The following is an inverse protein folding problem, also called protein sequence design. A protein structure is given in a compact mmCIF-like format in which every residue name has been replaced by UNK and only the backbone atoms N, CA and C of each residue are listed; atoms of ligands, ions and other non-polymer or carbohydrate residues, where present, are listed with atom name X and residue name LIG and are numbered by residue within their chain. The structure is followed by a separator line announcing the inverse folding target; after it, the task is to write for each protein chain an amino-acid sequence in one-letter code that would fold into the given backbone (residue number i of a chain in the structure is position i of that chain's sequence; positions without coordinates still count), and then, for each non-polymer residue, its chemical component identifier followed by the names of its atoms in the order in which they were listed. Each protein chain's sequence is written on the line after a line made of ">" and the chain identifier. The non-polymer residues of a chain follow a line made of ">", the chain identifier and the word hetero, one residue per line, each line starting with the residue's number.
data_IF_844545581006
#
_entry.id   IF_844545581006
#
_cell.length_a   1.000
_cell.length_b   1.000
_cell.length_c   1.000
_cell.angle_alpha   90.00
_cell.angle_beta   90.00
_cell.angle_gamma   90.00
#
_symmetry.space_group_name_H-M   'P 1'
#
loop_
_entity.id
_entity.type
_entity.pdbx_description
1 polymer ?
#
# COMPACT_ATOMS: atom_id res chain seq x y z
N UNK A 1 -12.82 -19.29 -26.97
CA UNK A 1 -12.95 -18.45 -26.56
C UNK A 1 -11.80 -18.65 -25.00
N UNK A 2 -11.26 -17.58 -24.80
CA UNK A 2 -10.39 -17.88 -23.52
C UNK A 2 -11.05 -17.80 -22.43
N UNK A 3 -10.70 -18.40 -21.44
CA UNK A 3 -11.22 -18.61 -19.88
C UNK A 3 -10.11 -17.53 -19.62
N UNK A 4 -11.09 -16.85 -19.00
CA UNK A 4 -10.20 -15.55 -18.00
C UNK A 4 -10.84 -15.77 -16.64
N UNK A 5 -10.44 -15.87 -15.55
CA UNK A 5 -11.20 -15.89 -14.37
C UNK A 5 -10.40 -15.34 -13.40
N UNK A 6 -11.53 -14.56 -12.33
CA UNK A 6 -11.15 -13.70 -11.08
C UNK A 6 -11.48 -14.69 -10.04
N UNK A 7 -10.31 -14.36 -9.11
CA UNK A 7 -9.93 -15.10 -7.82
C UNK A 7 -10.78 -14.39 -6.54
N UNK A 8 -11.21 -13.63 -6.94
CA UNK A 8 -11.67 -12.77 -5.86
C UNK A 8 -13.05 -12.04 -5.89
N UNK A 9 -14.19 -12.03 -5.25
CA UNK A 9 -15.29 -11.31 -5.43
C UNK A 9 -14.93 -10.23 -5.55
N UNK A 10 -15.16 -9.06 -6.37
CA UNK A 10 -15.25 -7.37 -6.20
C UNK A 10 -16.04 -7.43 -6.78
N UNK A 11 -17.58 -6.47 -6.80
CA UNK A 11 -18.46 -6.11 -7.44
C UNK A 11 -18.38 -6.45 -8.45
N UNK A 12 -19.40 -6.29 -9.80
CA UNK A 12 -19.44 -6.87 -10.91
C UNK A 12 -18.58 -6.01 -11.92
N UNK A 13 -17.77 -6.30 -12.41
CA UNK A 13 -16.43 -5.22 -12.87
C UNK A 13 -16.87 -5.09 -14.49
N UNK A 14 -18.38 -4.33 -14.24
CA UNK A 14 -19.06 -3.89 -15.86
C UNK A 14 -17.71 -3.69 -17.26
N UNK A 15 -16.75 -2.79 -16.90
CA UNK A 15 -16.05 -2.57 -18.16
C UNK A 15 -15.37 -3.81 -18.62
N UNK A 16 -14.64 -4.68 -17.53
CA UNK A 16 -13.83 -5.59 -17.74
C UNK A 16 -14.35 -7.26 -18.61
N UNK A 17 -15.69 -7.32 -18.32
CA UNK A 17 -16.19 -8.50 -19.01
C UNK A 17 -16.74 -8.02 -20.64
N UNK A 18 -16.96 -6.36 -20.44
CA UNK A 18 -17.26 -5.72 -22.21
C UNK A 18 -16.42 -6.06 -22.56
N UNK A 19 -14.92 -5.61 -22.07
CA UNK A 19 -13.53 -6.09 -22.80
C UNK A 19 -13.19 -7.28 -23.41
N UNK A 20 -13.06 -7.99 -22.49
CA UNK A 20 -12.95 -9.69 -22.49
C UNK A 20 -13.96 -10.06 -23.75
N UNK A 21 -15.12 -9.84 -23.69
CA UNK A 21 -16.15 -10.70 -24.45
C UNK A 21 -16.13 -10.36 -26.12
N UNK A 22 -15.54 -8.79 -26.07
CA UNK A 22 -14.93 -7.72 -27.46
C UNK A 22 -13.78 -8.66 -27.87
N UNK A 23 -13.26 -9.58 -27.21
CA UNK A 23 -11.30 -9.73 -27.46
C UNK A 23 -11.75 -11.55 -27.06
N UNK A 24 -13.40 -11.92 -27.65
CA UNK A 24 -13.04 -13.48 -27.60
C UNK A 24 -12.95 -14.37 -26.09
N UNK A 25 -12.89 -13.70 -25.07
CA UNK A 25 -12.82 -14.05 -23.40
C UNK A 25 -13.96 -13.91 -22.86
N UNK A 26 -13.84 -15.19 -21.87
CA UNK A 26 -15.17 -15.26 -21.07
C UNK A 26 -14.62 -14.81 -19.51
N UNK A 27 -15.56 -14.78 -18.24
CA UNK A 27 -14.97 -14.33 -17.32
C UNK A 27 -16.13 -15.19 -16.13
N UNK A 28 -14.95 -15.99 -15.52
CA UNK A 28 -15.49 -16.70 -14.80
C UNK A 28 -15.31 -16.32 -13.60
N UNK A 29 -16.35 -15.94 -12.61
CA UNK A 29 -16.26 -15.62 -10.91
C UNK A 29 -15.53 -16.60 -9.91
N UNK A 30 -14.97 -16.36 -9.12
CA UNK A 30 -14.57 -17.12 -8.13
C UNK A 30 -14.60 -16.01 -6.69
N UNK A 31 -14.36 -16.80 -5.64
CA UNK A 31 -14.48 -16.32 -4.04
C UNK A 31 -13.80 -17.40 -3.55
N UNK A 32 -12.30 -17.72 -3.68
CA UNK A 32 -11.39 -18.69 -3.53
C UNK A 32 -10.74 -18.23 -1.99
N UNK A 33 -11.41 -19.40 -0.94
CA UNK A 33 -10.89 -19.28 -0.19
C UNK A 33 -9.44 -19.88 0.55
N UNK A 34 -9.58 -20.66 -0.16
CA UNK A 34 -8.57 -21.86 0.23
C UNK A 34 -7.72 -22.06 -1.23
N UNK A 35 -6.59 -22.25 -1.14
CA UNK A 35 -5.55 -23.26 -2.18
C UNK A 35 -6.15 -24.65 -2.99
N UNK A 36 -7.19 -24.85 -2.25
CA UNK A 36 -7.60 -25.82 -3.37
C UNK A 36 -8.95 -25.17 -4.27
N UNK A 37 -9.50 -24.39 -3.65
CA UNK A 37 -10.87 -23.59 -4.01
C UNK A 37 -10.02 -22.70 -5.66
N UNK A 38 -8.57 -22.62 -5.10
CA UNK A 38 -7.75 -21.80 -6.51
C UNK A 38 -7.49 -22.67 -7.77
N UNK A 39 -6.86 -23.62 -6.74
CA UNK A 39 -6.53 -24.75 -8.33
C UNK A 39 -7.55 -25.50 -8.79
N UNK A 40 -8.49 -25.53 -8.39
CA UNK A 40 -9.72 -26.08 -9.03
C UNK A 40 -10.50 -25.21 -10.21
N UNK A 41 -10.92 -23.96 -9.63
CA UNK A 41 -11.19 -23.00 -10.39
C UNK A 41 -10.23 -22.16 -11.33
N UNK A 42 -9.08 -22.03 -11.37
CA UNK A 42 -7.69 -21.54 -12.00
C UNK A 42 -7.38 -22.71 -12.45
N UNK A 43 -7.40 -24.05 -12.67
CA UNK A 43 -6.30 -24.96 -13.32
C UNK A 43 -6.09 -24.56 -15.12
N UNK A 44 -7.49 -24.52 -15.27
CA UNK A 44 -7.47 -24.08 -17.01
C UNK A 44 -7.84 -23.01 -17.41
N UNK A 45 -7.54 -22.29 -16.64
CA UNK A 45 -7.69 -20.40 -17.04
C UNK A 45 -6.76 -19.86 -17.71
N UNK A 46 -7.02 -19.62 -19.53
CA UNK A 46 -5.55 -18.76 -19.88
C UNK A 46 -5.12 -17.62 -19.68
N UNK A 47 -6.00 -16.64 -18.41
CA UNK A 47 -5.59 -16.15 -17.80
C UNK A 47 -6.46 -15.57 -16.55
N UNK A 48 -5.66 -14.89 -15.16
CA UNK A 48 -6.40 -14.72 -13.79
C UNK A 48 -6.24 -13.68 -13.19
N UNK A 49 -7.17 -12.94 -13.04
CA UNK A 49 -7.54 -11.62 -12.08
C UNK A 49 -7.15 -11.57 -10.90
N UNK A 50 -6.37 -11.50 -10.19
CA UNK A 50 -6.22 -11.46 -8.72
C UNK A 50 -6.26 -10.52 -8.51
N UNK A 51 -6.71 -10.17 -6.84
CA UNK A 51 -6.83 -8.99 -5.70
C UNK A 51 -6.27 -9.30 -4.94
N UNK A 52 -6.32 -10.52 -3.46
CA UNK A 52 -6.29 -10.82 -2.31
C UNK A 52 -5.69 -12.49 -2.14
N UNK A 53 -6.31 -13.28 -3.39
CA UNK A 53 -6.17 -14.81 -3.19
C UNK A 53 -4.89 -14.84 -3.51
N UNK A 54 -3.97 -15.98 -2.39
CA UNK A 54 -2.51 -16.16 -2.42
C UNK A 54 -2.14 -17.16 -3.36
N UNK A 55 -1.47 -16.70 -4.70
CA UNK A 55 -1.00 -17.79 -6.03
C UNK A 55 0.22 -17.84 -5.58
N UNK A 56 0.57 -19.08 -4.58
CA UNK A 56 1.29 -19.71 -4.31
C UNK A 56 1.81 -20.84 -5.45
N UNK A 57 2.99 -20.51 -5.01
CA UNK A 57 4.12 -21.45 -5.90
C UNK A 57 3.12 -22.91 -6.34
N UNK A 58 2.68 -23.64 -5.41
CA UNK A 58 1.60 -24.53 -5.74
C UNK A 58 0.35 -24.59 -6.61
N UNK A 59 -0.23 -23.08 -6.30
CA UNK A 59 -1.23 -22.77 -7.55
C UNK A 59 -0.73 -22.26 -8.47
N UNK A 60 0.27 -21.66 -8.98
CA UNK A 60 0.88 -21.90 -10.20
C UNK A 60 1.79 -23.01 -10.81
N UNK A 61 1.84 -23.67 -10.14
CA UNK A 61 2.49 -24.77 -10.83
C UNK A 61 1.20 -25.60 -11.28
N UNK A 62 -0.23 -25.77 -10.47
CA UNK A 62 -1.40 -26.42 -10.99
C UNK A 62 -2.31 -26.00 -12.18
N UNK A 63 -1.59 -24.55 -12.90
CA UNK A 63 -2.31 -24.03 -14.13
C UNK A 63 -1.62 -24.80 -15.72
N UNK A 64 -2.43 -24.91 -16.24
CA UNK A 64 -2.34 -25.85 -17.32
C UNK A 64 -1.60 -24.70 -18.87
N UNK A 65 -2.50 -23.62 -19.01
CA UNK A 65 -2.23 -22.85 -20.07
C UNK A 65 -2.29 -21.47 -19.87
N UNK A 66 -2.70 -20.63 -18.32
CA UNK A 66 -2.04 -19.59 -18.26
C UNK A 66 -1.21 -18.77 -18.80
N UNK A 67 -1.29 -18.01 -19.51
CA UNK A 67 -0.43 -17.29 -19.79
C UNK A 67 -0.12 -15.68 -19.11
N UNK A 68 -1.20 -15.13 -18.44
CA UNK A 68 -1.14 -13.92 -17.79
C UNK A 68 -1.43 -13.96 -16.46
N UNK A 69 -1.09 -13.44 -15.19
CA UNK A 69 -1.63 -13.06 -13.92
C UNK A 69 -1.71 -11.48 -13.91
N UNK A 70 -2.66 -11.09 -13.80
CA UNK A 70 -3.22 -9.75 -13.44
C UNK A 70 -3.56 -9.05 -12.23
N UNK A 71 -2.18 -9.02 -11.56
CA UNK A 71 -2.92 -8.20 -10.40
C UNK A 71 -3.64 -7.31 -10.37
N UNK A 72 -4.78 -6.70 -9.88
CA UNK A 72 -5.55 -5.53 -9.56
C UNK A 72 -5.33 -5.45 -8.05
N UNK A 73 -4.31 -4.41 -8.78
CA UNK A 73 -3.57 -3.38 -7.96
C UNK A 73 -1.89 -3.19 -7.42
N UNK A 74 -1.66 -2.14 -6.80
CA UNK A 74 -0.29 -1.90 -6.95
C UNK A 74 0.99 -2.88 -6.35
N UNK A 75 1.23 -3.49 -5.36
CA UNK A 75 1.62 -4.15 -4.32
C UNK A 75 1.19 -5.84 -5.02
N UNK A 76 2.21 -6.64 -4.98
CA UNK A 76 2.04 -7.95 -6.09
C UNK A 76 2.74 -9.17 -4.93
N UNK A 77 2.89 -8.65 -3.61
CA UNK A 77 3.06 -10.14 -2.96
C UNK A 77 2.41 -11.39 -2.72
N UNK A 78 0.94 -11.01 -2.93
CA UNK A 78 0.48 -11.98 -3.05
C UNK A 78 0.67 -13.13 -3.93
N UNK A 79 1.66 -13.10 -4.77
CA UNK A 79 1.57 -13.46 -6.37
C UNK A 79 3.10 -14.08 -5.80
N UNK A 80 3.62 -15.62 -6.33
CA UNK A 80 5.17 -16.10 -6.10
C UNK A 80 5.40 -16.04 -8.11
N UNK A 81 6.26 -14.47 -8.45
CA UNK A 81 6.60 -13.68 -9.23
C UNK A 81 8.04 -14.55 -9.76
N UNK A 82 8.67 -15.31 -8.86
CA UNK A 82 9.53 -16.16 -9.46
C UNK A 82 9.31 -17.51 -10.08
N UNK A 83 8.25 -17.89 -9.59
CA UNK A 83 7.74 -19.52 -9.65
C UNK A 83 7.05 -18.93 -11.61
N UNK A 84 5.53 -18.02 -11.28
CA UNK A 84 5.02 -17.43 -12.43
C UNK A 84 6.15 -17.39 -13.54
N UNK A 85 7.66 -16.53 -13.78
CA UNK A 85 8.47 -16.44 -14.62
C UNK A 85 8.81 -17.79 -15.11
N UNK A 86 9.26 -18.61 -14.06
CA UNK A 86 9.98 -20.18 -14.29
C UNK A 86 9.10 -20.89 -15.45
N UNK A 87 7.56 -20.72 -15.43
CA UNK A 87 6.94 -20.92 -16.04
C UNK A 87 6.40 -20.45 -17.27
N UNK A 88 6.62 -19.34 -17.11
CA UNK A 88 6.57 -18.67 -18.72
C UNK A 88 5.43 -17.80 -18.58
N UNK A 89 4.58 -17.30 -17.57
CA UNK A 89 3.26 -17.00 -17.08
C UNK A 89 3.90 -15.15 -16.35
N UNK A 90 3.58 -14.31 -17.78
CA UNK A 90 3.54 -13.07 -17.36
C UNK A 90 3.12 -12.61 -16.05
N UNK A 91 3.53 -11.51 -15.12
CA UNK A 91 2.74 -11.08 -13.92
C UNK A 91 2.38 -9.98 -14.43
N UNK A 92 1.50 -8.96 -13.98
CA UNK A 92 1.47 -7.53 -14.27
C UNK A 92 0.32 -7.31 -13.47
N UNK A 93 1.05 -5.57 -13.20
CA UNK A 93 -0.09 -5.21 -11.43
C UNK A 93 -0.40 -3.60 -12.45
N UNK A 94 -1.39 -2.93 -11.50
CA UNK A 94 -1.93 -1.41 -11.90
C UNK A 94 -1.36 -0.71 -10.91
N UNK A 95 -0.16 -0.14 -11.03
CA UNK A 95 1.11 0.79 -10.49
C UNK A 95 0.64 1.90 -10.33
N UNK A 96 -0.53 2.55 -11.10
CA UNK A 96 -1.78 3.89 -10.34
C UNK A 96 -2.55 3.86 -10.12
N UNK A 97 -3.48 2.76 -9.64
CA UNK A 97 -4.03 2.86 -9.31
C UNK A 97 -4.31 3.07 -7.40
N UNK A 98 -4.99 3.97 -7.12
CA UNK A 98 -5.19 4.17 -5.69
C UNK A 98 -4.51 5.42 -4.84
N UNK A 99 -3.51 6.05 -5.92
CA UNK A 99 -2.32 6.76 -5.92
C UNK A 99 -3.03 8.10 -4.60
N UNK A 100 -4.12 8.53 -5.10
CA UNK A 100 -4.75 9.99 -4.17
C UNK A 100 -5.57 9.56 -3.07
N UNK A 101 -6.24 8.34 -3.24
CA UNK A 101 -6.61 7.39 -2.18
C UNK A 101 -6.08 7.18 -0.88
N UNK A 102 -4.60 6.41 -1.52
CA UNK A 102 -3.78 5.98 -0.46
C UNK A 102 -3.01 7.43 0.07
N UNK A 103 -3.18 8.43 -0.42
CA UNK A 103 -2.35 9.48 -0.06
C UNK A 103 -3.44 10.64 0.92
N UNK A 104 -4.82 10.41 0.97
CA UNK A 104 -5.70 11.27 1.26
C UNK A 104 -5.78 10.12 2.59
N UNK A 105 -5.65 8.87 2.84
CA UNK A 105 -6.34 8.31 3.80
C UNK A 105 -4.49 7.92 4.88
N UNK A 106 -3.71 8.01 4.22
CA UNK A 106 -2.44 8.29 5.07
C UNK A 106 -2.44 10.01 5.78
N UNK A 107 -3.19 10.94 4.93
CA UNK A 107 -3.01 12.22 5.49
C UNK A 107 -4.57 12.01 6.70
N UNK A 108 -5.55 11.72 6.84
CA UNK A 108 -6.58 11.32 7.61
C UNK A 108 -6.18 10.65 8.97
N UNK A 109 -5.15 9.94 8.43
CA UNK A 109 -4.47 8.77 10.02
C UNK A 109 -3.52 9.73 10.66
N UNK A 110 -2.71 10.32 9.84
CA UNK A 110 -2.14 11.74 10.34
C UNK A 110 -2.42 12.23 11.61
N UNK A 111 -3.75 12.84 10.61
CA UNK A 111 -4.60 13.82 11.23
C UNK A 111 -5.42 13.45 12.40
N UNK A 112 -6.12 12.34 12.41
CA UNK A 112 -6.60 11.24 13.54
C UNK A 112 -6.01 11.58 15.37
N UNK A 113 -4.34 10.65 14.76
CA UNK A 113 -4.11 10.72 15.93
C UNK A 113 -3.14 12.66 16.15
N UNK A 114 -2.46 13.39 15.54
CA UNK A 114 -1.84 14.43 15.79
C UNK A 114 -3.55 15.10 16.83
N UNK A 115 -4.11 15.28 16.58
CA UNK A 115 -5.40 15.92 16.69
C UNK A 115 -6.18 14.72 17.91
N UNK A 116 -6.00 13.55 18.28
CA UNK A 116 -6.49 13.20 19.08
C UNK A 116 -8.24 12.57 18.83
N UNK A 117 -8.40 12.82 17.70
CA UNK A 117 -9.63 12.92 16.84
C UNK A 117 -10.60 11.69 17.36
N UNK A 118 -10.02 10.29 17.75
CA UNK A 118 -10.64 9.29 18.08
C UNK A 118 -11.07 9.46 19.91
N UNK A 119 -10.01 9.33 20.21
CA UNK A 119 -10.56 9.46 21.84
C UNK A 119 -11.12 10.77 22.42
N UNK A 120 -11.14 11.83 21.71
CA UNK A 120 -11.94 12.77 21.93
C UNK A 120 -13.48 12.74 21.50
N UNK A 121 -13.51 11.84 20.37
CA UNK A 121 -14.58 11.48 20.27
C UNK A 121 -15.12 10.61 21.33
N UNK A 122 -14.49 9.68 21.83
CA UNK A 122 -15.62 8.64 22.12
C UNK A 122 -15.44 9.69 24.09
N UNK A 123 -14.49 10.26 24.63
CA UNK A 123 -15.02 10.92 25.40
C UNK A 123 -16.06 11.74 25.30
N UNK A 124 -16.55 12.85 24.29
CA UNK A 124 -17.68 13.45 23.93
C UNK A 124 -18.77 12.56 23.69
N UNK A 125 -18.94 10.92 23.19
CA UNK A 125 -20.24 10.46 23.27
C UNK A 125 -20.31 9.95 24.65
N UNK A 126 -19.44 10.14 25.48
CA UNK A 126 -19.53 9.59 27.22
C UNK A 126 -19.73 10.46 27.99
N UNK A 127 -20.64 11.76 27.09
CA UNK A 127 -21.11 12.84 27.83
C UNK A 127 -19.83 13.87 28.82
N UNK A 128 -18.63 13.53 28.56
CA UNK A 128 -17.57 13.96 28.82
C UNK A 128 -16.97 15.33 28.34
N UNK A 129 -16.88 16.72 28.69
CA UNK A 129 -16.11 17.45 27.86
C UNK A 129 -14.30 18.29 28.62
N UNK A 130 -13.61 17.49 28.26
CA UNK A 130 -12.38 17.89 28.79
C UNK A 130 -11.21 17.31 28.42
N UNK A 131 -10.81 18.73 27.50
CA UNK A 131 -9.80 18.78 26.39
C UNK A 131 -8.26 18.96 26.93
N UNK A 132 -8.18 19.15 28.47
CA UNK A 132 -6.77 18.91 28.69
C UNK A 132 -6.20 17.70 28.69
N UNK A 133 -6.50 16.56 28.82
CA UNK A 133 -6.14 15.16 29.15
C UNK A 133 -5.76 14.97 27.77
N UNK A 134 -5.65 15.91 26.31
CA UNK A 134 -5.13 15.60 25.09
C UNK A 134 -3.60 16.46 25.10
N UNK A 135 -3.74 17.23 26.26
CA UNK A 135 -2.59 18.24 25.55
C UNK A 135 -1.31 17.50 26.15
N UNK A 136 0.13 17.69 25.64
CA UNK A 136 -0.11 18.45 24.32
C UNK A 136 -0.67 18.22 23.53
N UNK A 137 -1.00 19.29 22.27
CA UNK A 137 -1.38 18.87 20.70
C UNK A 137 -0.77 19.84 20.37
N UNK A 138 0.77 19.16 19.21
CA UNK A 138 1.70 19.73 18.62
C UNK A 138 0.70 20.57 17.55
N UNK A 139 1.22 21.75 17.23
CA UNK A 139 1.14 22.31 15.46
C UNK A 139 1.64 21.70 14.90
N UNK A 140 0.99 21.22 13.41
CA UNK A 140 1.72 20.36 12.61
C UNK A 140 2.71 21.27 11.65
N UNK A 141 2.58 23.05 11.85
CA UNK A 141 3.46 23.61 11.19
C UNK A 141 5.57 23.29 11.92
N UNK A 142 5.24 22.78 13.57
CA UNK A 142 6.65 22.64 14.32
C UNK A 142 6.92 21.33 13.74
N UNK A 143 6.47 20.63 12.98
CA UNK A 143 6.33 19.11 13.56
C UNK A 143 7.46 18.57 11.55
N UNK A 144 8.15 17.84 11.89
CA UNK A 144 8.36 17.21 10.78
C UNK A 144 8.18 15.44 10.20
N UNK A 145 7.36 15.68 8.75
CA UNK A 145 7.16 13.87 8.41
C UNK A 145 8.06 13.41 7.77
N UNK A 146 8.71 12.34 7.94
CA UNK A 146 9.26 11.76 7.30
C UNK A 146 8.41 10.70 6.56
N UNK A 147 8.88 10.57 5.32
CA UNK A 147 8.73 9.64 4.04
C UNK A 147 9.48 8.69 3.93
N UNK A 148 8.97 7.18 3.84
CA UNK A 148 10.08 6.42 4.03
C UNK A 148 9.50 5.34 2.61
N UNK A 149 10.56 5.37 1.42
CA UNK A 149 10.31 5.39 0.23
C UNK A 149 9.23 6.55 -0.31
N UNK A 150 10.04 7.27 -1.45
CA UNK A 150 9.43 8.46 -2.68
C UNK A 150 8.74 7.86 -3.91
N UNK A 151 7.99 7.04 -4.24
CA UNK A 151 7.49 6.88 -5.45
C UNK A 151 6.18 7.98 -5.49
N UNK A 152 4.94 7.02 -6.54
CA UNK A 152 3.61 8.14 -6.12
C UNK A 152 3.02 8.50 -5.72
N UNK A 153 2.49 7.61 -4.23
CA UNK A 153 1.90 7.73 -3.14
C UNK A 153 2.96 8.82 -2.27
N UNK A 154 3.89 8.58 -1.60
CA UNK A 154 4.59 9.59 -0.91
C UNK A 154 4.88 10.95 -1.28
N UNK A 155 4.52 11.09 -2.56
CA UNK A 155 4.99 11.72 -3.15
C UNK A 155 3.45 12.95 -3.35
N UNK A 156 2.27 12.29 -3.69
CA UNK A 156 0.62 12.99 -3.11
C UNK A 156 0.54 13.64 -1.72
N UNK A 157 1.25 12.30 -0.68
CA UNK A 157 1.46 12.78 0.63
C UNK A 157 2.07 14.06 0.48
N UNK A 158 3.21 13.99 0.43
CA UNK A 158 3.78 15.59 0.36
C UNK A 158 3.12 16.63 -0.26
N UNK A 159 2.39 16.83 -1.22
CA UNK A 159 1.94 17.86 -1.67
C UNK A 159 0.79 18.02 -0.61
N UNK A 160 0.03 16.90 -0.17
CA UNK A 160 -1.34 17.51 0.62
C UNK A 160 0.00 17.88 2.13
N UNK A 161 0.80 17.48 2.90
CA UNK A 161 1.35 18.04 3.68
C UNK A 161 1.59 18.95 3.85
N UNK A 162 2.41 19.95 2.81
CA UNK A 162 2.79 21.13 2.98
C UNK A 162 1.57 21.94 3.05
N UNK A 163 0.40 21.93 2.48
CA UNK A 163 -0.53 22.69 2.83
C UNK A 163 -0.91 22.72 4.67
N UNK A 164 -0.50 22.25 5.43
CA UNK A 164 -0.69 21.40 6.70
C UNK A 164 0.47 22.48 7.53
N UNK A 165 1.74 23.10 6.55
CA UNK A 165 2.81 23.75 7.23
C UNK A 165 3.97 22.64 7.50
N UNK A 166 4.09 21.24 7.75
CA UNK A 166 4.89 20.41 7.75
C UNK A 166 6.14 20.45 7.24
N UNK A 167 7.40 20.02 7.98
CA UNK A 167 8.91 20.05 7.28
C UNK A 167 8.63 18.74 7.01
N UNK A 168 9.07 18.47 5.55
CA UNK A 168 9.17 17.51 4.74
C UNK A 168 10.46 16.19 4.50
N UNK A 169 10.30 15.26 4.60
CA UNK A 169 11.78 14.66 4.35
C UNK A 169 11.62 13.23 4.16
N UNK A 170 12.37 12.61 3.23
CA UNK A 170 12.44 11.25 2.40
C UNK A 170 13.34 10.59 2.92
N UNK A 171 13.45 8.70 2.93
CA UNK A 171 14.92 8.03 2.87
C UNK A 171 14.21 7.11 1.44
N UNK A 172 14.77 7.40 0.32
CA UNK A 172 14.44 6.50 -0.61
C UNK A 172 15.98 6.41 -1.34
N UNK A 173 16.77 4.89 -1.51
CA UNK A 173 17.97 4.95 -1.68
C UNK A 173 18.06 5.10 -3.43
N UNK A 174 16.37 4.90 -4.30
CA UNK A 174 16.32 5.09 -5.79
C UNK A 174 16.36 6.60 -6.05
N UNK A 175 16.38 7.51 -5.28
CA UNK A 175 16.21 8.90 -5.94
C UNK A 175 17.23 9.96 -5.80
N UNK A 176 16.71 10.66 -6.56
CA UNK A 176 17.94 11.55 -5.84
C UNK A 176 17.63 13.20 -5.47
N UNK A 177 18.50 13.38 -4.71
CA UNK A 177 17.94 15.02 -3.89
C UNK A 177 17.51 15.77 -4.52
N UNK A 178 17.66 15.80 -5.64
CA UNK A 178 17.01 16.75 -6.74
C UNK A 178 15.49 16.94 -6.89
N UNK A 179 15.38 15.25 -6.88
CA UNK A 179 13.98 14.89 -7.41
C UNK A 179 13.31 15.28 -6.28
N UNK A 180 14.14 15.13 -5.15
CA UNK A 180 13.23 15.33 -3.82
C UNK A 180 13.23 16.91 -3.52
N UNK A 181 14.09 17.66 -3.78
CA UNK A 181 13.64 19.00 -3.71
C UNK A 181 12.74 19.48 -4.31
N UNK A 182 12.54 18.80 -5.84
CA UNK A 182 11.76 19.80 -6.45
C UNK A 182 10.38 19.44 -5.68
N UNK A 183 9.84 18.45 -5.14
CA UNK A 183 8.90 17.94 -4.40
C UNK A 183 9.02 18.70 -3.14
N UNK A 184 9.44 19.87 -3.01
CA UNK A 184 9.82 20.28 -1.59
C UNK A 184 10.10 19.44 -0.39
N UNK A 185 11.02 18.38 -0.39
CA UNK A 185 11.08 17.45 0.46
C UNK A 185 12.84 17.20 0.31
N UNK A 186 13.24 17.46 1.80
CA UNK A 186 15.00 16.78 1.94
C UNK A 186 14.85 15.26 2.22
N UNK A 187 16.36 14.74 0.80
CA UNK A 187 16.25 13.33 1.50
C UNK A 187 17.57 13.95 2.41
N UNK A 188 16.97 12.41 2.91
CA UNK A 188 18.09 11.98 4.16
C UNK A 188 18.60 10.42 4.26
N UNK A 189 19.54 10.17 5.37
CA UNK A 189 19.55 8.94 5.60
C UNK A 189 17.81 8.27 5.92
N UNK A 190 18.39 6.81 6.59
CA UNK A 190 16.79 6.37 7.18
C UNK A 190 17.04 6.61 8.73
N UNK A 191 18.68 6.53 8.77
CA UNK A 191 18.78 7.19 10.53
C UNK A 191 18.35 8.18 10.81
N UNK A 192 18.67 9.58 9.89
CA UNK A 192 18.39 10.69 9.94
C UNK A 192 16.73 10.72 10.46
N UNK A 193 16.00 10.33 9.39
CA UNK A 193 14.65 10.20 9.23
C UNK A 193 13.78 9.79 10.67
N UNK A 194 14.17 8.30 10.89
CA UNK A 194 13.82 7.82 12.37
C UNK A 194 13.99 9.06 13.18
N UNK A 195 15.76 9.17 13.74
CA UNK A 195 15.61 10.40 14.60
C UNK A 195 15.05 11.87 14.83
N UNK A 196 14.79 12.08 13.79
CA UNK A 196 14.13 13.41 13.66
C UNK A 196 12.89 13.96 13.24
N UNK A 197 11.76 12.58 13.21
CA UNK A 197 10.72 12.90 12.29
C UNK A 197 9.74 12.99 13.40
N UNK A 198 8.96 13.54 13.42
CA UNK A 198 7.29 13.31 14.49
C UNK A 198 6.39 12.81 13.80
N UNK A 199 6.07 12.50 12.47
CA UNK A 199 5.60 11.58 12.20
C UNK A 199 6.04 10.69 11.27
N UNK A 200 5.97 8.92 11.32
CA UNK A 200 6.90 8.72 10.29
C UNK A 200 5.79 8.03 9.21
N UNK A 201 6.05 7.77 7.96
CA UNK A 201 5.21 7.09 7.19
C UNK A 201 5.26 6.29 5.89
N UNK A 202 5.22 4.88 6.39
CA UNK A 202 6.01 3.83 5.36
C UNK A 202 4.91 3.87 3.87
N UNK A 203 5.66 4.26 2.74
CA UNK A 203 5.03 3.82 1.48
C UNK A 203 5.98 3.18 0.63
N UNK A 204 6.91 2.06 1.35
CA UNK A 204 7.71 1.11 0.43
C UNK A 204 6.87 -0.70 0.40
N UNK A 205 7.23 -0.94 -0.75
CA UNK A 205 6.94 -2.62 -0.99
C UNK A 205 7.38 -3.64 -0.09
N UNK A 206 6.53 -4.35 -0.12
CA UNK A 206 6.89 -5.54 0.76
C UNK A 206 7.81 -6.72 -0.19
N UNK A 207 9.22 -6.55 0.47
CA UNK A 207 10.31 -7.79 -0.29
C UNK A 207 10.89 -8.24 0.69
N UNK A 208 11.87 -8.98 -0.02
CA UNK A 208 12.79 -9.48 1.41
C UNK A 208 13.47 -9.04 2.07
N UNK A 209 14.05 -7.22 1.26
CA UNK A 209 15.01 -5.96 1.88
C UNK A 209 13.80 -5.32 2.99
N UNK A 210 12.93 -5.31 2.54
CA UNK A 210 11.72 -4.48 3.55
C UNK A 210 11.08 -5.24 4.37
N UNK A 211 10.85 -6.38 4.23
CA UNK A 211 10.22 -7.03 5.40
C UNK A 211 10.81 -6.87 6.54
N UNK A 212 9.79 -6.58 7.64
CA UNK A 212 10.66 -6.28 8.85
C UNK A 212 11.55 -5.48 9.14
N UNK A 213 11.68 -4.34 8.29
CA UNK A 213 12.06 -2.71 8.19
C UNK A 213 12.09 -2.18 9.54
N UNK A 214 11.18 -2.54 9.87
CA UNK A 214 10.55 -1.60 10.86
C UNK A 214 10.74 -2.99 12.76
N UNK A 215 11.72 -2.70 12.94
CA UNK A 215 12.11 -3.44 14.25
C UNK A 215 12.37 -2.92 15.32
N UNK A 216 12.92 -3.60 16.53
CA UNK A 216 13.02 -3.11 17.86
C UNK A 216 14.31 -1.79 17.54
N UNK A 217 15.26 -2.08 16.73
CA UNK A 217 16.28 -1.31 16.64
C UNK A 217 15.70 0.15 15.64
N UNK A 218 15.23 -0.03 14.97
CA UNK A 218 14.55 1.12 14.01
C UNK A 218 13.39 1.86 14.92
N UNK A 219 12.56 1.28 16.14
CA UNK A 219 12.01 1.69 16.86
C UNK A 219 12.45 2.53 18.12
N UNK A 220 13.84 2.18 18.72
CA UNK A 220 14.80 2.34 19.33
C UNK A 220 15.31 3.94 18.80
N UNK A 221 15.50 3.84 17.84
CA UNK A 221 15.90 5.44 17.01
C UNK A 221 15.26 6.77 16.58
N UNK A 222 13.61 6.02 17.02
CA UNK A 222 13.18 7.10 17.19
C UNK A 222 12.38 7.88 18.02
N UNK A 223 11.95 9.39 17.56
CA UNK A 223 11.94 9.50 18.68
C UNK A 223 10.98 9.22 19.80
N UNK A 224 10.76 9.33 20.93
CA UNK A 224 9.82 8.96 21.96
C UNK A 224 8.52 9.30 21.79
N UNK A 225 7.64 10.39 20.99
CA UNK A 225 6.83 10.84 20.66
C UNK A 225 6.43 10.31 19.35
N UNK A 226 7.55 9.73 18.48
CA UNK A 226 6.77 9.77 17.34
C UNK A 226 6.13 8.70 16.80
N UNK A 227 5.12 9.37 15.61
CA UNK A 227 4.13 8.20 15.36
C UNK A 227 4.44 7.95 13.93
N UNK A 228 4.18 6.41 13.84
CA UNK A 228 4.08 5.74 12.64
C UNK A 228 2.98 5.40 12.11
N UNK A 229 2.58 5.84 10.65
CA UNK A 229 1.48 5.26 9.77
C UNK A 229 1.84 4.53 8.47
N UNK A 230 1.33 3.44 8.75
CA UNK A 230 1.72 2.06 7.84
C UNK A 230 0.55 2.19 7.09
N UNK A 231 0.18 2.90 5.84
CA UNK A 231 -0.36 2.27 4.43
C UNK A 231 -0.03 1.68 3.27
N UNK A 232 1.25 0.99 3.73
CA UNK A 232 1.92 0.47 2.40
C UNK A 232 1.80 -1.10 3.07
N UNK A 233 2.14 -2.54 2.44
CA UNK A 233 2.92 -3.17 2.40
C UNK A 233 3.81 -3.81 1.10
#
# INVERSE_FOLDING_TARGET
>A
MYKVVTTDILKPVIPEEAILRENGASLTYGDCKTEADLIELTQDADAIINVYARLTAKVINSLKRCQVIVRRGIGYDNVDVKVATAKGIAVVNVPDFCTDEVADHTMALLLCVARRVVPAREQVKSGRWDFRQFLPIPSLKDCTLGLVGFGRIPRAVAERAKCFGLKLQTSDPFISAELASEHGVKLVSLEELLSSSDFISIHVPLTNDTRGMFSKPEFAMMKPSAVVINTSR
#
